data_IF_267083311983
#
_entry.id   IF_267083311983
#
_cell.length_a   1.000
_cell.length_b   1.000
_cell.length_c   1.000
_cell.angle_alpha   90.00
_cell.angle_beta   90.00
_cell.angle_gamma   90.00
#
_symmetry.space_group_name_H-M   'P 1'
#
loop_
_entity.id
_entity.type
_entity.pdbx_description
1 polymer ?
#
# COMPACT_ATOMS: atom_id res chain seq x y z
N UNK A 1 41.14 -40.10 53.30
CA UNK A 1 41.64 -41.11 51.91
C UNK A 1 41.16 -42.67 52.19
N UNK A 2 40.44 -42.68 51.01
CA UNK A 2 40.59 -44.02 50.92
C UNK A 2 39.54 -44.33 49.16
N UNK A 3 39.85 -44.16 48.37
CA UNK A 3 39.13 -44.62 47.36
C UNK A 3 38.65 -46.16 46.68
N UNK A 4 37.45 -46.17 46.50
CA UNK A 4 37.05 -47.31 45.43
C UNK A 4 35.53 -46.84 44.97
N UNK A 5 36.40 -46.94 43.18
CA UNK A 5 34.95 -47.36 41.86
C UNK A 5 34.61 -48.21 41.87
N UNK A 6 34.42 -49.32 40.77
CA UNK A 6 32.82 -48.55 39.64
C UNK A 6 31.88 -49.70 39.67
N UNK A 7 30.49 -49.56 39.16
CA UNK A 7 30.06 -50.74 38.97
C UNK A 7 29.03 -50.17 37.52
N UNK A 8 29.61 -51.29 36.62
CA UNK A 8 28.76 -50.74 35.56
C UNK A 8 27.31 -50.74 35.96
N UNK A 9 26.38 -50.19 34.83
CA UNK A 9 24.37 -50.45 34.23
C UNK A 9 24.90 -50.29 33.08
N UNK A 10 25.24 -50.96 31.75
CA UNK A 10 24.89 -51.11 30.54
C UNK A 10 23.06 -51.66 30.67
N UNK A 11 21.83 -50.73 30.59
CA UNK A 11 21.18 -51.11 30.23
C UNK A 11 20.34 -50.73 28.70
N UNK A 12 20.10 -51.75 28.04
CA UNK A 12 19.79 -51.61 27.04
C UNK A 12 18.68 -50.65 26.44
N UNK A 13 19.08 -49.70 25.55
CA UNK A 13 17.92 -48.37 24.82
C UNK A 13 17.65 -49.57 24.00
N UNK A 14 16.16 -49.98 24.23
CA UNK A 14 15.71 -50.01 22.69
C UNK A 14 15.60 -48.68 22.14
N UNK A 15 15.55 -48.72 20.84
CA UNK A 15 15.22 -47.56 20.13
C UNK A 15 13.94 -48.16 19.47
N UNK A 16 12.61 -47.79 19.55
CA UNK A 16 11.23 -47.93 18.89
C UNK A 16 11.90 -46.99 18.27
N UNK A 17 12.01 -47.59 16.83
CA UNK A 17 11.99 -46.60 15.55
C UNK A 17 10.79 -46.10 14.80
N UNK A 18 9.85 -45.28 15.35
CA UNK A 18 8.76 -44.79 14.94
C UNK A 18 8.65 -44.52 13.36
N UNK A 19 7.95 -45.26 12.90
CA UNK A 19 7.68 -45.01 11.46
C UNK A 19 7.07 -43.24 11.26
N UNK A 20 7.66 -42.67 10.23
CA UNK A 20 7.54 -41.25 10.04
C UNK A 20 5.94 -40.97 9.60
N UNK A 21 5.12 -40.39 10.25
CA UNK A 21 4.06 -39.99 9.90
C UNK A 21 3.84 -39.44 8.49
N UNK A 22 3.24 -39.57 7.82
CA UNK A 22 3.32 -38.57 6.53
C UNK A 22 2.74 -37.68 6.38
N UNK A 23 3.26 -36.77 6.89
CA UNK A 23 2.63 -35.17 6.82
C UNK A 23 2.41 -35.15 5.33
N UNK A 24 1.20 -34.26 5.15
CA UNK A 24 0.36 -33.97 3.82
C UNK A 24 1.10 -32.58 3.70
N UNK A 25 1.56 -32.23 2.42
CA UNK A 25 2.53 -31.34 1.57
C UNK A 25 1.96 -29.91 1.85
N UNK A 26 0.49 -29.61 2.50
CA UNK A 26 -0.36 -28.48 2.92
C UNK A 26 -0.72 -28.46 4.50
N UNK A 27 0.11 -29.29 5.32
CA UNK A 27 -0.04 -29.36 6.70
C UNK A 27 0.51 -27.95 7.37
N UNK A 28 0.00 -26.35 6.88
CA UNK A 28 0.53 -25.42 7.56
C UNK A 28 -0.68 -25.12 9.23
N UNK A 29 0.18 -25.78 10.32
CA UNK A 29 -0.45 -25.53 11.24
C UNK A 29 0.66 -24.46 11.73
N UNK A 30 0.65 -23.17 11.90
CA UNK A 30 1.28 -22.04 12.20
C UNK A 30 1.93 -22.37 13.83
N UNK A 31 1.63 -23.17 14.49
CA UNK A 31 1.99 -23.52 15.68
C UNK A 31 2.67 -24.54 15.56
N UNK A 32 3.07 -25.48 14.33
CA UNK A 32 4.24 -26.44 14.47
C UNK A 32 5.82 -25.85 14.94
N UNK A 33 6.19 -26.18 15.68
CA UNK A 33 7.70 -26.04 16.28
C UNK A 33 8.11 -26.10 15.11
N UNK A 34 8.69 -26.89 14.16
CA UNK A 34 9.21 -27.12 12.83
C UNK A 34 8.70 -26.04 11.68
N UNK A 35 7.90 -25.25 11.96
CA UNK A 35 7.24 -24.49 10.78
C UNK A 35 8.31 -23.00 10.94
N UNK A 36 8.90 -22.37 11.75
CA UNK A 36 9.86 -21.64 11.61
C UNK A 36 11.33 -22.15 11.07
N UNK A 37 11.49 -23.38 11.74
CA UNK A 37 12.70 -23.82 11.06
C UNK A 37 12.26 -24.02 9.16
N UNK A 38 11.96 -24.59 8.78
CA UNK A 38 11.20 -24.90 7.33
C UNK A 38 11.32 -23.36 6.67
N UNK A 39 10.53 -22.53 7.43
CA UNK A 39 10.71 -21.26 6.21
C UNK A 39 11.82 -20.55 6.58
N UNK A 40 12.85 -20.54 7.81
CA UNK A 40 14.20 -20.06 7.53
C UNK A 40 15.13 -21.09 6.65
N UNK A 41 14.65 -22.17 6.05
CA UNK A 41 15.95 -23.15 5.45
C UNK A 41 15.30 -22.83 3.86
N UNK A 42 13.91 -22.47 3.48
CA UNK A 42 13.51 -22.47 2.49
C UNK A 42 13.92 -20.48 1.65
N UNK A 43 14.05 -19.74 2.82
CA UNK A 43 14.39 -18.38 2.62
C UNK A 43 16.01 -18.27 2.87
N UNK A 44 16.28 -18.70 3.74
CA UNK A 44 18.42 -19.19 3.26
C UNK A 44 18.69 -19.68 2.26
N UNK A 45 18.40 -20.80 1.10
CA UNK A 45 18.51 -21.31 0.15
C UNK A 45 18.62 -20.33 -0.75
N UNK A 46 17.72 -19.08 -1.30
CA UNK A 46 17.77 -17.84 -1.98
C UNK A 46 18.62 -17.14 -2.12
N UNK A 47 19.81 -17.37 -1.19
CA UNK A 47 20.50 -15.99 -1.04
C UNK A 47 22.06 -16.96 -1.62
N UNK A 48 22.06 -18.21 -1.89
CA UNK A 48 23.33 -18.35 -2.80
C UNK A 48 23.71 -18.33 -4.79
N UNK A 49 24.60 -17.43 -5.04
CA UNK A 49 24.77 -17.60 -6.40
C UNK A 49 23.62 -17.08 -7.70
N UNK A 50 23.37 -16.14 -8.00
CA UNK A 50 23.76 -15.79 -9.20
C UNK A 50 24.60 -14.73 -9.57
N UNK A 51 25.96 -14.94 -10.11
CA UNK A 51 26.60 -13.87 -10.73
C UNK A 51 26.64 -13.42 -12.09
N UNK A 52 25.71 -12.60 -11.94
CA UNK A 52 25.16 -11.94 -13.40
C UNK A 52 26.86 -11.45 -14.24
N UNK A 53 26.89 -12.24 -15.27
CA UNK A 53 27.61 -12.39 -16.19
C UNK A 53 26.76 -11.38 -17.03
N UNK A 54 27.71 -10.72 -18.26
CA UNK A 54 27.63 -9.56 -19.22
C UNK A 54 26.91 -9.87 -20.40
N UNK A 55 25.99 -9.16 -20.55
CA UNK A 55 25.26 -8.63 -21.79
C UNK A 55 24.79 -9.74 -22.65
N UNK A 56 23.31 -10.28 -22.70
CA UNK A 56 22.90 -10.85 -23.70
C UNK A 56 21.31 -10.18 -23.79
N UNK A 57 21.06 -9.10 -25.33
CA UNK A 57 19.81 -8.67 -25.29
C UNK A 57 18.78 -10.20 -25.55
N UNK A 58 17.66 -10.21 -24.59
CA UNK A 58 16.97 -10.82 -24.79
C UNK A 58 15.70 -10.63 -25.87
N UNK A 59 15.92 -10.59 -26.46
CA UNK A 59 14.75 -10.85 -27.83
C UNK A 59 13.28 -11.40 -27.29
N UNK A 60 12.55 -10.39 -26.40
CA UNK A 60 11.49 -11.48 -25.82
C UNK A 60 10.69 -11.75 -27.32
N UNK A 61 10.39 -13.25 -27.52
CA UNK A 61 9.41 -13.58 -28.56
C UNK A 61 7.72 -13.26 -28.15
N UNK A 62 7.06 -12.01 -28.74
CA UNK A 62 5.65 -12.02 -28.59
C UNK A 62 4.61 -12.51 -28.71
N UNK A 63 5.40 -14.37 -29.41
CA UNK A 63 4.43 -14.89 -29.56
C UNK A 63 3.64 -16.27 -28.67
N UNK A 64 4.09 -16.22 -27.76
CA UNK A 64 3.86 -17.27 -26.29
C UNK A 64 3.41 -16.57 -25.00
N UNK A 65 2.78 -15.85 -25.11
CA UNK A 65 1.65 -14.91 -24.13
C UNK A 65 0.17 -14.74 -24.36
N UNK A 66 -0.30 -15.64 -25.49
CA UNK A 66 -1.75 -15.98 -26.14
C UNK A 66 -2.54 -16.80 -25.89
N UNK A 67 -2.12 -17.81 -25.13
CA UNK A 67 -2.95 -19.11 -24.90
C UNK A 67 -3.62 -19.18 -23.17
N UNK A 68 -3.73 -18.46 -22.57
CA UNK A 68 -4.25 -18.51 -20.92
C UNK A 68 -5.11 -17.61 -21.12
N UNK A 69 -5.90 -16.84 -21.96
CA UNK A 69 -7.15 -16.30 -21.90
C UNK A 69 -8.36 -16.12 -22.80
N UNK A 70 -8.25 -17.70 -22.18
CA UNK A 70 -9.68 -17.88 -24.04
C UNK A 70 -10.31 -18.98 -23.04
N UNK A 71 -10.04 -19.87 -22.18
CA UNK A 71 -11.09 -20.74 -21.51
C UNK A 71 -12.30 -20.56 -20.90
N UNK A 72 -12.51 -18.87 -20.28
CA UNK A 72 -13.86 -18.01 -20.26
C UNK A 72 -15.23 -18.24 -21.19
N UNK A 73 -14.83 -17.51 -22.20
CA UNK A 73 -15.17 -17.70 -22.71
C UNK A 73 -16.26 -18.70 -23.56
N UNK A 74 -15.78 -20.20 -23.68
CA UNK A 74 -16.45 -21.47 -24.05
C UNK A 74 -17.58 -22.11 -23.04
N UNK A 75 -17.86 -21.42 -21.60
CA UNK A 75 -18.48 -22.12 -20.54
C UNK A 75 -19.79 -21.17 -20.56
N UNK A 76 -20.01 -20.31 -20.66
CA UNK A 76 -21.29 -19.63 -20.50
C UNK A 76 -22.51 -20.01 -20.99
N UNK A 77 -22.32 -20.88 -22.04
CA UNK A 77 -23.87 -21.08 -22.72
C UNK A 77 -24.53 -22.57 -22.52
N UNK A 78 -24.17 -23.66 -21.52
CA UNK A 78 -24.53 -24.89 -21.06
C UNK A 78 -24.91 -25.16 -19.66
N UNK A 79 -25.16 -23.99 -18.95
CA UNK A 79 -26.05 -24.19 -17.66
C UNK A 79 -27.46 -23.74 -17.66
N UNK A 80 -28.77 -24.45 -17.53
CA UNK A 80 -29.77 -24.36 -17.44
C UNK A 80 -29.61 -23.71 -16.03
N UNK A 81 -29.98 -22.83 -15.63
CA UNK A 81 -29.99 -22.57 -14.41
C UNK A 81 -31.50 -22.33 -14.47
N UNK A 82 -31.90 -23.01 -13.31
CA UNK A 82 -33.46 -23.01 -12.61
C UNK A 82 -33.03 -22.21 -11.47
N UNK A 83 -32.20 -21.37 -11.88
CA UNK A 83 -32.35 -20.10 -10.03
C UNK A 83 -32.42 -18.88 -11.38
N UNK A 84 -33.55 -18.53 -11.25
CA UNK A 84 -34.16 -17.01 -11.63
C UNK A 84 -33.77 -16.11 -10.39
N UNK A 85 -32.47 -15.37 -10.23
CA UNK A 85 -32.74 -14.28 -9.19
C UNK A 85 -33.88 -13.51 -9.02
N UNK A 86 -34.02 -12.93 -8.26
CA UNK A 86 -35.10 -11.72 -8.43
C UNK A 86 -34.51 -10.45 -8.62
N UNK A 87 -35.29 -10.11 -9.86
CA UNK A 87 -34.70 -9.39 -10.32
C UNK A 87 -34.39 -7.98 -9.41
N UNK A 88 -32.73 -7.34 -9.26
CA UNK A 88 -32.34 -6.74 -8.48
C UNK A 88 -32.26 -5.59 -9.44
N UNK A 89 -33.72 -4.73 -8.22
CA UNK A 89 -34.10 -3.60 -8.11
C UNK A 89 -32.72 -2.88 -7.39
N UNK A 90 -31.73 -2.24 -8.29
CA UNK A 90 -30.42 -1.51 -7.24
C UNK A 90 -31.51 -0.81 -6.51
N UNK A 91 -31.07 -0.24 -5.20
CA UNK A 91 -31.48 0.95 -4.20
C UNK A 91 -31.11 2.42 -4.50
N UNK A 92 -32.74 2.96 -4.66
CA UNK A 92 -32.13 4.10 -4.95
C UNK A 92 -31.02 5.09 -4.06
N UNK A 93 -30.18 5.39 -4.95
CA UNK A 93 -29.22 6.29 -3.82
C UNK A 93 -29.86 6.97 -3.53
N UNK A 94 -30.48 6.81 -1.99
CA UNK A 94 -30.69 8.39 -1.43
C UNK A 94 -29.28 9.48 -1.00
N UNK A 95 -29.33 10.31 -1.16
CA UNK A 95 -28.27 11.47 -0.85
C UNK A 95 -28.48 11.32 0.76
N UNK A 96 -26.41 10.89 1.43
CA UNK A 96 -26.21 10.91 2.33
C UNK A 96 -26.24 12.14 2.74
N UNK A 97 -27.33 13.04 3.64
CA UNK A 97 -27.07 14.34 4.25
C UNK A 97 -26.95 14.00 5.78
N UNK A 98 -26.02 14.45 6.55
CA UNK A 98 -26.14 15.33 7.94
C UNK A 98 -25.49 14.58 8.90
N UNK A 99 -24.92 13.80 8.98
CA UNK A 99 -24.35 13.73 10.65
C UNK A 99 -24.81 14.64 11.57
N UNK A 100 -26.06 14.78 12.43
CA UNK A 100 -26.18 15.46 13.11
C UNK A 100 -26.35 14.15 14.70
N UNK A 101 -26.45 14.62 15.77
CA UNK A 101 -26.41 13.65 17.35
C UNK A 101 -28.17 14.16 17.46
N UNK A 102 -29.03 12.89 16.63
CA UNK A 102 -30.13 12.70 16.86
C UNK A 102 -30.46 11.52 17.71
N UNK A 103 -31.41 10.91 18.58
CA UNK A 103 -31.70 10.02 19.23
C UNK A 103 -32.51 8.89 18.08
N UNK A 104 -31.58 7.81 18.42
CA UNK A 104 -32.58 6.85 17.64
C UNK A 104 -33.53 6.54 16.86
N UNK A 105 -32.56 6.51 15.48
CA UNK A 105 -33.19 6.07 13.85
C UNK A 105 -33.62 4.42 14.12
N UNK A 106 -35.21 4.01 14.03
CA UNK A 106 -35.36 2.55 14.14
C UNK A 106 -34.84 2.06 12.49
N UNK A 107 -34.00 0.80 13.25
CA UNK A 107 -33.21 0.41 12.18
C UNK A 107 -34.18 -0.52 11.50
N UNK A 108 -34.10 0.07 10.32
CA UNK A 108 -34.82 -0.91 8.90
C UNK A 108 -33.84 -1.92 8.36
N UNK A 109 -34.87 -3.27 8.83
CA UNK A 109 -34.58 -4.53 8.30
C UNK A 109 -34.51 -4.82 7.13
N UNK A 110 -33.12 -4.58 6.90
CA UNK A 110 -32.61 -5.43 5.21
C UNK A 110 -31.84 -4.28 4.33
N UNK A 111 -31.62 -3.66 4.83
CA UNK A 111 -30.00 -3.42 4.50
C UNK A 111 -28.89 -4.03 4.67
N UNK A 112 -27.99 -4.28 3.49
CA UNK A 112 -26.66 -5.10 3.71
C UNK A 112 -25.87 -3.86 4.31
N UNK A 113 -25.03 -4.25 5.71
CA UNK A 113 -24.19 -3.16 5.95
C UNK A 113 -23.27 -2.11 5.53
N UNK A 114 -23.24 -1.35 5.21
CA UNK A 114 -22.44 -0.29 4.56
C UNK A 114 -21.11 -0.94 4.30
N UNK A 115 -20.94 -1.78 3.67
CA UNK A 115 -19.88 -1.76 3.15
C UNK A 115 -18.33 -1.02 3.86
N UNK A 116 -17.47 -1.49 4.17
CA UNK A 116 -16.24 -0.64 4.75
C UNK A 116 -16.02 0.27 3.27
N UNK A 117 -16.16 1.11 3.54
CA UNK A 117 -15.73 2.59 2.56
C UNK A 117 -14.56 2.03 2.09
N UNK A 118 -14.04 1.16 0.61
CA UNK A 118 -12.76 1.17 0.87
C UNK A 118 -11.78 2.53 0.57
N UNK A 119 -11.14 2.83 1.47
CA UNK A 119 -10.33 3.50 1.88
C UNK A 119 -9.82 4.20 0.74
N UNK A 120 -9.75 3.74 -0.20
CA UNK A 120 -8.81 4.47 -1.66
C UNK A 120 -10.02 3.88 -2.91
N UNK A 121 -10.71 4.32 -2.87
CA UNK A 121 -11.67 4.22 -4.34
C UNK A 121 -11.36 5.51 -5.21
N UNK A 122 -10.09 5.00 -5.69
CA UNK A 122 -9.63 5.70 -6.63
C UNK A 122 -10.49 6.00 -7.93
N UNK A 123 -11.06 7.58 -7.91
CA UNK A 123 -11.55 7.91 -8.73
C UNK A 123 -13.19 8.63 -8.26
N UNK A 124 -13.21 8.54 -7.22
CA UNK A 124 -14.81 9.29 -6.26
C UNK A 124 -14.38 10.82 -6.27
N UNK A 125 -15.26 11.19 -6.79
CA UNK A 125 -15.08 13.19 -6.93
C UNK A 125 -14.82 13.66 -5.48
N UNK A 126 -14.10 14.69 -5.38
CA UNK A 126 -13.52 15.19 -4.38
C UNK A 126 -15.06 15.73 -3.72
N UNK A 127 -15.39 15.23 -1.92
CA UNK A 127 -16.82 15.96 -1.59
C UNK A 127 -16.84 17.02 -1.20
N UNK A 128 -17.70 17.81 -1.23
CA UNK A 128 -17.93 19.32 -0.64
C UNK A 128 -17.74 18.91 1.18
N UNK A 129 -17.82 17.35 1.21
CA UNK A 129 -17.05 17.37 3.09
C UNK A 129 -16.12 18.04 3.85
N UNK A 130 -16.12 18.60 4.99
CA UNK A 130 -15.14 19.10 5.83
C UNK A 130 -14.14 17.97 6.18
N UNK A 131 -13.35 18.15 6.00
CA UNK A 131 -11.78 17.18 6.73
C UNK A 131 -12.42 17.17 8.30
N UNK A 132 -12.31 16.38 8.91
CA UNK A 132 -12.10 16.00 10.78
C UNK A 132 -11.15 16.98 11.01
N UNK A 133 -11.10 18.20 12.31
CA UNK A 133 -10.40 18.85 12.84
C UNK A 133 -9.73 19.96 12.18
N UNK A 134 -9.91 19.43 10.33
CA UNK A 134 -9.30 21.13 10.18
C UNK A 134 -10.62 22.09 9.81
N UNK A 135 -11.44 21.26 9.56
CA UNK A 135 -12.91 22.73 8.98
C UNK A 135 -12.84 22.90 7.82
N UNK A 136 -12.04 22.36 7.16
CA UNK A 136 -12.09 22.98 5.84
C UNK A 136 -12.62 21.99 4.60
N UNK A 137 -12.76 22.23 4.18
CA UNK A 137 -13.53 21.44 2.53
C UNK A 137 -12.36 20.51 2.36
N UNK A 138 -12.49 19.14 1.64
CA UNK A 138 -12.01 18.18 1.46
C UNK A 138 -10.53 18.24 0.46
N UNK A 139 -11.45 19.17 -0.73
CA UNK A 139 -10.78 19.82 -1.72
C UNK A 139 -9.51 20.30 -1.73
N UNK A 140 -9.43 21.01 -0.53
CA UNK A 140 -8.84 21.98 -0.37
C UNK A 140 -7.29 21.25 0.80
N UNK A 141 -7.77 20.52 1.76
CA UNK A 141 -6.77 19.78 1.92
C UNK A 141 -6.38 18.82 1.57
N UNK A 142 -6.81 18.04 0.61
CA UNK A 142 -5.93 17.88 -0.04
C UNK A 142 -5.15 17.99 -1.69
N UNK A 143 -5.49 19.16 -1.57
CA UNK A 143 -4.85 19.85 -2.67
C UNK A 143 -3.49 21.13 -2.21
N UNK A 144 -3.63 21.54 -0.75
CA UNK A 144 -2.56 22.19 -0.42
C UNK A 144 -1.26 21.35 -0.26
N UNK A 145 -0.96 20.39 0.14
CA UNK A 145 0.40 19.68 0.33
C UNK A 145 1.29 19.88 -1.03
N UNK A 146 0.51 20.01 -2.03
CA UNK A 146 1.27 20.28 -3.44
C UNK A 146 1.06 21.35 -3.54
N UNK A 147 0.84 22.56 -3.14
CA UNK A 147 0.90 24.14 -3.29
C UNK A 147 2.77 23.98 -3.41
N UNK A 148 3.01 25.54 -4.51
CA UNK A 148 4.75 25.26 -4.62
C UNK A 148 5.11 26.07 -3.29
N UNK A 149 6.79 25.91 -3.18
CA UNK A 149 7.55 26.42 -2.51
C UNK A 149 7.62 25.85 -0.66
N UNK A 150 7.07 26.51 0.09
CA UNK A 150 7.31 25.86 1.69
C UNK A 150 6.05 25.84 2.12
N UNK A 151 4.98 26.58 1.50
CA UNK A 151 3.49 26.18 1.72
C UNK A 151 2.76 24.45 1.38
N UNK A 152 3.43 24.10 0.34
CA UNK A 152 2.74 22.40 0.84
C UNK A 152 3.78 21.61 1.83
N UNK A 153 4.84 21.85 1.78
CA UNK A 153 5.62 21.25 3.02
C UNK A 153 4.76 21.93 4.12
N UNK A 154 4.90 22.66 4.54
CA UNK A 154 4.41 22.96 5.72
C UNK A 154 3.18 22.11 6.02
N UNK A 155 1.75 22.60 4.83
CA UNK A 155 0.50 22.53 4.74
C UNK A 155 0.52 20.84 5.31
N UNK A 156 1.40 20.06 4.07
CA UNK A 156 1.70 18.47 4.53
C UNK A 156 1.90 18.03 6.18
N UNK A 157 3.23 18.85 6.48
CA UNK A 157 3.19 18.39 8.07
C UNK A 157 2.06 18.73 8.83
N UNK A 158 1.44 19.95 8.75
CA UNK A 158 0.37 20.50 9.93
C UNK A 158 -0.99 19.17 9.65
N UNK A 159 -0.92 18.55 8.61
CA UNK A 159 -2.03 17.94 7.85
C UNK A 159 -1.82 15.90 8.40
N UNK A 160 -0.80 16.07 8.25
CA UNK A 160 -0.43 14.57 8.58
C UNK A 160 -0.26 14.33 10.53
N UNK A 161 -0.27 15.76 10.75
CA UNK A 161 -0.18 15.72 12.57
C UNK A 161 -1.79 15.97 13.36
N UNK A 162 -2.41 17.07 12.10
CA UNK A 162 -4.06 17.32 12.86
C UNK A 162 -4.95 16.12 12.32
N UNK A 163 -4.87 15.63 11.13
CA UNK A 163 -5.74 14.94 10.72
C UNK A 163 -6.07 13.45 11.08
N UNK A 164 -7.04 13.05 11.31
CA UNK A 164 -7.05 11.73 12.37
C UNK A 164 -6.86 10.41 11.26
N UNK A 165 -6.29 9.49 11.75
CA UNK A 165 -6.26 8.30 11.01
C UNK A 165 -7.14 7.70 10.09
N UNK A 166 -8.81 7.90 10.21
CA UNK A 166 -9.60 7.42 9.80
C UNK A 166 -10.25 8.41 8.43
N UNK A 167 -9.56 9.23 8.63
CA UNK A 167 -9.48 10.39 7.34
C UNK A 167 -8.38 9.42 6.08
N UNK A 168 -8.27 8.11 5.57
CA UNK A 168 -6.81 7.69 5.07
C UNK A 168 -7.04 8.58 3.64
N UNK A 169 -7.95 9.12 2.98
CA UNK A 169 -7.51 10.06 1.93
C UNK A 169 -6.64 11.35 1.78
N UNK A 170 -6.99 11.79 2.75
CA UNK A 170 -6.58 13.20 3.39
C UNK A 170 -5.31 13.38 3.43
N UNK A 171 -4.95 12.07 4.56
CA UNK A 171 -3.62 11.23 4.76
C UNK A 171 -2.99 11.32 4.22
N UNK A 172 -3.18 10.49 2.48
CA UNK A 172 -2.51 9.78 1.80
C UNK A 172 -1.98 11.50 1.28
N UNK A 173 -2.59 11.89 0.33
CA UNK A 173 -2.20 13.29 -0.51
C UNK A 173 -1.46 13.87 1.19
N UNK A 174 -1.89 14.48 2.13
CA UNK A 174 -0.40 15.02 2.57
C UNK A 174 1.03 13.93 2.56
N UNK A 175 0.77 12.80 2.79
CA UNK A 175 2.26 12.06 2.69
C UNK A 175 2.75 12.21 1.55
N UNK A 176 2.16 11.53 0.20
CA UNK A 176 2.57 12.04 -0.82
C UNK A 176 2.83 13.22 -1.45
N UNK A 177 2.08 14.72 -0.71
CA UNK A 177 2.67 15.88 -0.98
C UNK A 177 4.10 16.09 -0.43
N UNK A 178 4.12 15.76 0.79
CA UNK A 178 5.27 15.94 1.91
C UNK A 178 6.75 14.94 0.55
N UNK A 179 6.32 13.79 0.43
CA UNK A 179 7.55 12.50 -0.46
C UNK A 179 8.17 13.41 -1.37
N UNK A 180 6.71 14.13 -2.03
CA UNK A 180 7.30 14.73 -3.23
C UNK A 180 8.19 16.27 -3.06
N UNK A 181 7.50 17.42 -1.95
CA UNK A 181 8.27 18.15 -1.72
C UNK A 181 10.03 17.77 -1.36
N UNK A 182 10.28 16.40 -0.55
CA UNK A 182 11.37 16.25 -0.19
C UNK A 182 12.44 15.54 -1.22
N UNK A 183 11.14 15.11 -2.41
CA UNK A 183 12.51 14.77 -3.01
C UNK A 183 12.45 15.89 -4.49
N UNK A 184 11.74 17.09 -4.38
CA UNK A 184 12.28 18.05 -4.76
C UNK A 184 13.65 19.00 -4.35
N UNK A 185 13.26 18.87 -2.78
CA UNK A 185 14.63 19.35 -2.31
C UNK A 185 15.47 18.66 -2.22
N UNK A 186 15.94 17.51 -2.30
CA UNK A 186 16.57 16.81 -2.36
C UNK A 186 17.47 16.70 -4.04
N UNK A 187 16.61 17.04 -5.31
CA UNK A 187 16.49 17.43 -6.71
C UNK A 187 17.63 18.64 -6.84
N UNK A 188 16.88 19.48 -6.27
CA UNK A 188 17.48 20.56 -5.72
C UNK A 188 18.95 21.08 -5.00
N UNK A 189 18.98 20.19 -4.21
CA UNK A 189 20.40 19.96 -3.68
C UNK A 189 21.69 19.57 -4.67
N UNK A 190 20.87 18.50 -5.08
CA UNK A 190 21.89 17.87 -5.98
C UNK A 190 22.07 18.67 -7.42
N UNK A 191 21.21 19.51 -8.24
CA UNK A 191 21.36 20.65 -8.84
C UNK A 191 22.62 21.51 -8.29
N UNK A 192 22.37 21.80 -7.17
CA UNK A 192 23.26 22.93 -6.54
C UNK A 192 24.62 22.62 -6.25
N UNK A 193 24.95 20.99 -5.77
CA UNK A 193 26.42 20.64 -5.78
C UNK A 193 26.64 20.42 -7.45
N UNK A 194 26.29 20.03 -8.27
CA UNK A 194 26.33 20.11 -9.86
C UNK A 194 26.62 21.41 -10.05
N UNK A 195 26.32 21.99 -9.84
CA UNK A 195 26.31 24.01 -10.70
C UNK A 195 27.33 24.43 -9.96
N UNK A 196 27.91 23.98 -8.90
CA UNK A 196 29.14 24.43 -8.25
C UNK A 196 30.16 23.60 -8.19
N UNK A 197 30.41 22.48 -8.67
CA UNK A 197 31.46 22.14 -9.28
C UNK A 197 31.92 22.21 -10.93
N UNK A 198 30.56 22.92 -11.54
CA UNK A 198 30.40 22.40 -13.41
C UNK A 198 30.83 24.39 -13.41
N UNK A 199 30.69 24.91 -12.22
CA UNK A 199 30.33 26.88 -12.02
C UNK A 199 29.48 27.33 -13.22
N UNK A 200 27.96 25.96 -13.49
CA UNK A 200 27.04 26.43 -14.43
C UNK A 200 25.86 26.47 -13.34
N UNK A 201 24.77 27.25 -13.37
CA UNK A 201 23.60 27.48 -12.83
C UNK A 201 22.49 27.08 -13.45
N UNK A 202 22.28 27.04 -14.44
CA UNK A 202 21.63 26.69 -15.81
C UNK A 202 20.37 25.32 -15.18
N UNK A 203 21.35 24.21 -14.73
CA UNK A 203 20.80 22.67 -14.58
C UNK A 203 19.36 23.20 -13.71
N UNK A 204 19.76 23.73 -12.49
CA UNK A 204 19.26 24.37 -11.48
C UNK A 204 17.82 24.92 -11.26
N UNK A 205 18.58 25.81 -12.48
CA UNK A 205 17.36 27.05 -13.15
C UNK A 205 15.56 26.37 -13.21
N UNK A 206 16.68 25.20 -14.59
CA UNK A 206 15.81 24.38 -15.33
C UNK A 206 14.88 23.19 -14.62
N UNK A 207 15.53 22.74 -14.28
CA UNK A 207 15.04 21.84 -12.73
C UNK A 207 13.99 22.57 -11.89
N UNK A 208 14.10 23.85 -11.18
CA UNK A 208 12.85 24.70 -10.56
C UNK A 208 12.11 24.97 -11.32
N UNK A 209 12.43 25.23 -12.18
CA UNK A 209 10.98 25.59 -13.02
C UNK A 209 10.15 24.38 -13.73
N UNK A 210 11.23 23.51 -13.89
CA UNK A 210 10.29 22.69 -14.45
C UNK A 210 9.17 21.85 -12.71
N UNK A 211 10.14 22.45 -11.70
CA UNK A 211 9.36 21.33 -10.74
C UNK A 211 7.94 22.61 -10.11
N UNK A 212 8.26 23.54 -10.39
CA UNK A 212 7.57 25.00 -10.01
C UNK A 212 6.07 24.72 -10.96
N UNK A 213 6.22 24.43 -12.24
CA UNK A 213 5.19 23.98 -13.36
C UNK A 213 4.44 22.42 -13.14
N UNK A 214 5.21 21.84 -12.28
CA UNK A 214 4.70 20.04 -12.11
C UNK A 214 3.77 20.43 -10.56
N UNK A 215 4.34 21.55 -9.83
CA UNK A 215 3.09 21.75 -8.72
C UNK A 215 2.03 22.16 -8.75
N UNK A 216 2.14 23.31 -9.44
CA UNK A 216 1.26 24.12 -10.09
C UNK A 216 -0.01 23.10 -10.72
N UNK A 217 0.90 22.16 -11.47
CA UNK A 217 -0.50 21.21 -12.49
C UNK A 217 -1.04 19.64 -11.45
N UNK A 218 0.11 19.60 -10.88
CA UNK A 218 -0.85 18.83 -9.19
C UNK A 218 -1.74 19.26 -8.22
N UNK A 219 -1.36 20.56 -7.95
CA UNK A 219 -2.27 20.92 -7.44
C UNK A 219 -3.77 21.23 -7.84
N UNK A 220 -3.74 21.63 -9.38
CA UNK A 220 -4.73 22.16 -10.33
C UNK A 220 -5.97 20.53 -10.36
N UNK A 221 -4.51 19.47 -10.73
CA UNK A 221 -5.21 18.33 -10.76
C UNK A 221 -5.78 17.79 -9.55
N UNK A 222 -5.26 17.69 -7.92
CA UNK A 222 -5.76 17.38 -7.37
C UNK A 222 -7.41 18.02 -6.77
N UNK A 223 -7.17 19.39 -6.77
CA UNK A 223 -8.11 20.24 -6.91
C UNK A 223 -9.36 19.90 -7.39
N UNK A 224 -9.47 19.74 -8.69
CA UNK A 224 -10.57 18.99 -9.55
C UNK A 224 -11.08 17.96 -8.93
N UNK A 225 -10.61 17.18 -7.89
CA UNK A 225 -10.55 15.72 -7.56
C UNK A 225 -10.55 14.51 -8.60
N UNK A 226 -9.23 15.07 -9.83
CA UNK A 226 -8.63 14.25 -10.70
C UNK A 226 -7.86 12.95 -9.80
N UNK A 227 -7.65 11.80 -9.93
CA UNK A 227 -6.67 10.99 -9.41
C UNK A 227 -5.48 11.39 -9.86
N UNK A 228 -4.18 11.78 -8.81
CA UNK A 228 -3.32 12.21 -8.70
C UNK A 228 -1.83 11.26 -7.96
N UNK A 229 -1.47 10.42 -8.80
CA UNK A 229 -0.97 9.58 -8.48
C UNK A 229 0.72 9.37 -8.60
N UNK A 230 1.57 9.55 -8.20
CA UNK A 230 3.31 9.42 -8.91
C UNK A 230 3.73 8.24 -8.03
N UNK A 231 3.69 7.09 -8.62
CA UNK A 231 4.19 5.83 -8.80
C UNK A 231 5.25 5.71 -7.91
N UNK A 232 6.46 6.50 -8.01
CA UNK A 232 7.96 6.29 -7.51
C UNK A 232 7.83 7.01 -6.27
N UNK A 233 6.54 7.06 -5.73
CA UNK A 233 6.76 7.87 -4.44
C UNK A 233 5.54 7.21 -3.76
N UNK A 234 5.11 5.44 -3.93
CA UNK A 234 3.98 5.07 -3.00
C UNK A 234 4.58 4.59 -2.13
N UNK A 235 6.02 4.25 -1.97
CA UNK A 235 6.95 3.62 -0.87
C UNK A 235 6.85 4.51 0.10
N UNK A 236 7.53 5.83 0.00
CA UNK A 236 7.74 7.15 0.77
C UNK A 236 6.61 7.69 0.73
N UNK A 237 5.34 7.28 0.56
CA UNK A 237 4.53 8.00 0.92
C UNK A 237 3.48 7.07 1.91
N UNK A 238 3.42 5.74 1.85
CA UNK A 238 3.17 4.86 2.83
C UNK A 238 4.08 4.98 4.27
N UNK A 239 5.05 5.00 3.67
CA UNK A 239 6.40 5.08 5.43
C UNK A 239 5.84 5.75 5.88
N UNK A 240 5.87 7.18 5.22
CA UNK A 240 5.59 8.35 6.14
C UNK A 240 4.29 8.68 6.77
N UNK A 241 3.16 8.10 6.34
CA UNK A 241 1.48 8.21 6.58
C UNK A 241 2.17 6.67 8.24
N UNK A 242 2.73 5.53 8.15
CA UNK A 242 2.64 5.10 8.72
C UNK A 242 3.47 5.45 10.45
N UNK A 243 4.44 6.00 9.81
CA UNK A 243 5.29 6.51 10.87
C UNK A 243 5.13 8.21 11.60
N UNK A 244 4.59 8.54 10.65
CA UNK A 244 3.70 9.86 11.51
C UNK A 244 2.51 9.61 12.19
N UNK A 245 2.23 9.77 13.37
CA UNK A 245 1.08 9.81 13.97
C UNK A 245 0.38 11.09 14.37
N UNK A 246 -0.88 10.90 14.23
CA UNK A 246 -1.43 12.42 14.49
C UNK A 246 -1.41 12.60 16.36
N UNK A 247 -1.25 13.71 16.12
CA UNK A 247 -1.93 14.65 17.67
C UNK A 247 -2.95 14.57 18.24
N UNK A 248 -2.99 13.76 19.42
CA UNK A 248 -4.18 13.27 20.11
C UNK A 248 -5.31 14.99 20.41
#
# INVERSE_FOLDING_TARGET
MSARAPENQRAARVVRRGMPEKRSKYDTDPLDPDFVRRTEETLGRTGEVEQWDETVPLRRDPATEEQTRRFDEQMTDSYPSVFVPPTYQPPARQPFNSFGPGPQQPTAPGLPPPGPSSPYQTGAPASSRTVARLGIPERWANALPYAPFYIGLVAAIIELLVVPRNETRTRFHASQGMALQLAILAGSLLFKIVGAITGSGLGGLLFSLAAFVFLIVSTLRVWQGKPHHVAPLDDATRWLNERVPPMK
#
